data_IF_162488747889
#
_entry.id   IF_162488747889
#
_cell.length_a   1.000
_cell.length_b   1.000
_cell.length_c   1.000
_cell.angle_alpha   90.00
_cell.angle_beta   90.00
_cell.angle_gamma   90.00
#
_symmetry.space_group_name_H-M   'P 1'
#
loop_
_entity.id
_entity.type
_entity.pdbx_description
1 polymer ?
#
# COMPACT_ATOMS: atom_id res chain seq x y z
N UNK A 1 -22.86 -6.22 -11.42
CA UNK A 1 -21.85 -6.90 -11.44
C UNK A 1 -20.59 -6.54 -10.06
N UNK A 2 -20.66 -6.97 -8.87
CA UNK A 2 -19.88 -5.98 -8.17
C UNK A 2 -18.52 -5.82 -8.10
N UNK A 3 -18.10 -4.23 -7.61
CA UNK A 3 -16.85 -4.13 -7.97
C UNK A 3 -16.07 -4.53 -6.46
N UNK A 4 -14.51 -5.07 -7.08
CA UNK A 4 -13.73 -5.24 -6.38
C UNK A 4 -12.39 -4.67 -6.32
N UNK A 5 -11.53 -3.90 -5.74
CA UNK A 5 -10.91 -3.28 -5.68
C UNK A 5 -9.52 -4.41 -5.06
N UNK A 6 -8.69 -4.43 -6.14
CA UNK A 6 -7.21 -5.17 -4.73
C UNK A 6 -6.22 -3.61 -5.28
N UNK A 7 -5.84 -3.71 -3.71
CA UNK A 7 -4.30 -3.02 -3.43
C UNK A 7 -3.21 -4.15 -3.45
N UNK A 8 -2.11 -4.19 -3.69
CA UNK A 8 -1.07 -4.48 -3.39
C UNK A 8 0.21 -3.77 -2.48
N UNK A 9 0.89 -3.33 -1.77
CA UNK A 9 1.49 -2.24 -1.61
C UNK A 9 2.93 -2.83 -0.73
N UNK A 10 4.13 -2.08 -0.69
CA UNK A 10 5.44 -2.57 -0.41
C UNK A 10 6.11 -0.94 0.46
N UNK A 11 6.53 -1.23 1.47
CA UNK A 11 7.14 -0.10 1.93
C UNK A 11 8.48 -0.15 1.32
N UNK A 12 9.03 1.48 0.71
CA UNK A 12 9.72 1.88 -0.10
C UNK A 12 11.31 1.51 0.83
N UNK A 13 12.01 1.22 0.26
CA UNK A 13 13.90 1.32 1.21
C UNK A 13 13.18 0.56 2.27
N UNK A 14 12.49 -0.62 2.82
CA UNK A 14 12.55 -0.91 4.25
C UNK A 14 13.97 -1.09 4.81
N UNK A 15 14.28 -2.11 4.00
CA UNK A 15 15.54 -2.52 4.17
C UNK A 15 16.32 -1.65 4.71
N UNK A 16 16.46 -0.03 4.08
CA UNK A 16 17.35 0.52 4.45
C UNK A 16 17.25 1.32 5.95
N UNK A 17 15.48 1.30 5.94
CA UNK A 17 15.19 1.94 7.13
C UNK A 17 16.13 1.22 7.78
N UNK A 18 15.92 0.04 8.17
CA UNK A 18 15.98 -1.44 9.09
C UNK A 18 17.83 -1.21 9.50
N UNK A 19 18.46 -1.09 8.04
CA UNK A 19 20.26 -1.19 8.78
C UNK A 19 20.16 0.41 9.02
N UNK A 20 19.36 1.26 9.16
CA UNK A 20 19.39 2.83 9.24
C UNK A 20 18.94 3.16 11.04
N UNK A 21 18.08 2.50 10.75
CA UNK A 21 17.18 2.73 12.51
C UNK A 21 17.04 2.04 12.98
N UNK A 22 17.57 0.17 12.98
CA UNK A 22 16.92 -0.53 13.97
C UNK A 22 15.67 -1.73 13.12
N UNK A 23 15.78 -2.69 13.81
CA UNK A 23 14.41 -3.63 13.31
C UNK A 23 13.21 -3.06 14.45
N UNK A 24 13.88 -2.27 15.55
CA UNK A 24 12.72 -2.00 16.29
C UNK A 24 11.98 -1.01 15.66
N UNK A 25 12.10 0.26 15.36
CA UNK A 25 11.70 1.20 14.12
C UNK A 25 11.39 0.36 13.32
N UNK A 26 11.63 -0.79 12.58
CA UNK A 26 11.02 -1.00 11.25
C UNK A 26 9.97 -1.87 11.69
N UNK A 27 9.33 -2.67 12.72
CA UNK A 27 8.67 -3.05 13.72
C UNK A 27 7.38 -1.67 13.65
N UNK A 28 7.83 -0.76 14.06
CA UNK A 28 7.00 0.43 14.47
C UNK A 28 6.44 0.92 13.32
N UNK A 29 7.20 0.88 12.51
CA UNK A 29 6.81 1.62 10.95
C UNK A 29 5.61 0.89 10.44
N UNK A 30 5.61 -0.66 10.84
CA UNK A 30 4.66 -1.50 9.64
C UNK A 30 3.49 -1.56 10.93
N UNK A 31 3.88 -1.20 12.19
CA UNK A 31 2.31 -1.07 13.32
C UNK A 31 1.61 -0.05 13.06
N UNK A 32 2.87 1.04 12.96
CA UNK A 32 1.83 2.49 12.26
C UNK A 32 1.01 2.27 11.06
N UNK A 33 1.86 2.21 9.97
CA UNK A 33 1.32 1.56 8.52
C UNK A 33 0.05 0.60 8.38
N UNK A 34 0.14 -0.18 9.90
CA UNK A 34 -1.29 -0.98 9.91
C UNK A 34 -2.51 -0.39 10.48
N UNK A 35 -1.58 0.38 11.14
CA UNK A 35 -3.08 1.35 11.73
C UNK A 35 -3.87 2.53 10.95
N UNK A 36 -3.12 2.82 10.30
CA UNK A 36 -3.56 3.66 9.18
C UNK A 36 -4.05 3.42 7.95
N UNK A 37 -3.88 2.20 7.52
CA UNK A 37 -4.51 1.31 6.65
C UNK A 37 -5.83 1.12 7.23
N UNK A 38 -5.76 0.73 8.48
CA UNK A 38 -7.21 0.35 8.72
C UNK A 38 -8.17 1.90 9.28
N UNK A 39 -7.46 2.80 9.76
CA UNK A 39 -8.64 3.89 9.49
C UNK A 39 -8.63 4.10 8.55
N UNK A 40 -8.14 4.52 7.24
CA UNK A 40 -8.01 5.15 6.00
C UNK A 40 -9.31 4.25 4.98
N UNK A 41 -8.82 2.52 5.58
CA UNK A 41 -10.10 1.74 4.77
C UNK A 41 -10.97 1.00 5.62
N UNK A 42 -11.53 0.95 6.51
CA UNK A 42 -12.72 0.57 7.37
C UNK A 42 -13.59 -0.29 6.79
N UNK A 43 -13.22 -0.50 5.56
CA UNK A 43 -14.30 -1.26 4.59
C UNK A 43 -13.32 -2.66 4.43
N UNK A 44 -11.96 -2.81 3.88
CA UNK A 44 -11.13 -3.26 3.42
C UNK A 44 -11.16 -4.23 4.21
N UNK A 45 -10.38 -5.69 3.73
CA UNK A 45 -9.82 -7.08 4.26
C UNK A 45 -8.25 -6.60 3.83
N UNK A 46 -7.48 -6.36 5.07
CA UNK A 46 -6.20 -6.18 5.31
C UNK A 46 -5.83 -7.25 5.12
N UNK A 47 -4.32 -7.64 4.56
CA UNK A 47 -3.70 -9.05 4.65
C UNK A 47 -2.33 -8.19 4.76
N UNK A 48 -1.12 -8.90 5.34
CA UNK A 48 -0.16 -8.87 5.14
C UNK A 48 0.94 -9.87 4.99
N UNK A 49 1.86 -9.76 4.02
CA UNK A 49 2.67 -10.98 3.79
C UNK A 49 4.06 -10.45 3.16
N UNK A 50 4.89 -11.83 3.68
CA UNK A 50 5.97 -10.92 3.03
C UNK A 50 6.81 -9.95 3.90
N UNK A 51 6.44 -9.88 5.41
CA UNK A 51 6.98 -8.76 6.44
C UNK A 51 7.02 -7.39 5.66
N UNK A 52 7.07 -6.76 4.77
CA UNK A 52 7.07 -5.18 4.41
C UNK A 52 5.92 -5.36 3.44
N UNK A 53 4.94 -6.39 2.81
CA UNK A 53 3.51 -5.94 1.66
C UNK A 53 2.87 -6.26 2.50
N UNK A 54 1.59 -5.89 1.82
CA UNK A 54 0.35 -5.57 2.15
C UNK A 54 -0.54 -5.89 0.82
N UNK A 55 -1.78 -6.39 1.52
CA UNK A 55 -2.34 -6.18 0.57
C UNK A 55 -4.34 -5.67 1.31
N UNK A 56 -5.15 -5.43 -0.10
CA UNK A 56 -5.77 -4.30 0.53
C UNK A 56 -7.41 -4.51 -0.19
N UNK A 57 -8.43 -5.84 -0.19
CA UNK A 57 -9.46 -6.01 -0.88
C UNK A 57 -10.42 -4.56 -0.43
N UNK A 58 -10.93 -3.88 -1.13
CA UNK A 58 -12.08 -2.91 -0.85
C UNK A 58 -13.57 -3.30 -1.75
N UNK A 59 -14.42 -4.15 -1.31
CA UNK A 59 -15.89 -4.20 -2.24
C UNK A 59 -16.57 -2.90 -2.16
N UNK A 60 -17.02 -3.06 -3.36
CA UNK A 60 -17.80 -2.23 -4.07
C UNK A 60 -17.26 -0.73 -4.21
N UNK A 61 -16.44 -1.07 -4.60
CA UNK A 61 -15.09 0.23 -4.60
C UNK A 61 -14.42 0.32 -6.47
N UNK A 62 -15.34 1.44 -7.01
CA UNK A 62 -14.37 1.37 -8.56
C UNK A 62 -12.86 1.66 -8.19
N UNK A 63 -12.13 1.64 -9.25
CA UNK A 63 -10.69 2.07 -9.30
C UNK A 63 -10.09 3.39 -9.06
N UNK A 64 -11.08 4.04 -9.48
CA UNK A 64 -11.29 5.52 -9.46
C UNK A 64 -11.28 6.03 -7.98
N UNK A 65 -12.09 5.23 -7.51
CA UNK A 65 -12.24 5.99 -5.81
C UNK A 65 -11.12 5.34 -4.97
N UNK A 66 -10.93 4.15 -5.28
CA UNK A 66 -9.77 3.59 -4.76
C UNK A 66 -8.59 4.37 -4.74
N UNK A 67 -8.00 4.91 -5.74
CA UNK A 67 -7.39 5.85 -6.09
C UNK A 67 -7.19 7.04 -5.55
N UNK A 68 -8.40 7.33 -5.51
CA UNK A 68 -8.45 8.83 -4.18
C UNK A 68 -7.87 9.12 -2.80
N UNK A 69 -8.50 7.62 -2.69
CA UNK A 69 -8.40 7.14 -1.01
C UNK A 69 -6.94 6.71 -0.99
N UNK A 70 -6.23 6.07 -1.61
CA UNK A 70 -4.71 5.64 -1.44
C UNK A 70 -3.87 6.93 -1.71
N UNK A 71 -4.36 8.06 -2.46
CA UNK A 71 -3.23 9.27 -2.35
C UNK A 71 -3.61 10.15 -1.18
N UNK A 72 -4.96 9.87 -0.50
CA UNK A 72 -4.82 10.35 0.60
C UNK A 72 -4.17 9.79 1.45
N UNK A 73 -4.15 8.70 2.05
CA UNK A 73 -3.01 8.17 2.78
C UNK A 73 -1.38 8.65 2.37
N UNK A 74 -1.55 8.51 0.88
CA UNK A 74 -0.37 9.00 0.68
C UNK A 74 0.49 10.32 1.05
N UNK A 75 -0.53 11.32 0.50
CA UNK A 75 -0.48 12.29 1.41
C UNK A 75 0.03 12.55 2.91
N UNK A 76 -1.38 11.70 3.71
CA UNK A 76 -0.66 11.96 4.90
C UNK A 76 0.57 11.20 5.13
N UNK A 77 1.17 9.95 5.09
CA UNK A 77 2.63 9.63 5.26
C UNK A 77 3.66 10.36 4.95
N UNK A 78 3.34 11.69 3.93
CA UNK A 78 4.49 12.82 3.64
C UNK A 78 4.32 13.60 4.39
N UNK A 79 3.76 13.74 4.75
CA UNK A 79 3.66 14.84 5.91
C UNK A 79 3.99 14.69 7.64
N UNK A 80 2.90 13.50 7.87
CA UNK A 80 3.64 13.28 9.52
C UNK A 80 4.53 12.11 9.16
N UNK A 81 5.83 12.55 9.85
CA UNK A 81 6.99 11.56 10.08
C UNK A 81 6.25 10.90 11.19
N UNK A 82 6.90 8.86 11.58
CA UNK A 82 6.40 7.62 12.48
C UNK A 82 6.92 8.31 13.59
N UNK A 83 7.12 9.20 14.06
CA UNK A 83 7.00 10.04 15.57
C UNK A 83 8.09 10.93 15.63
N UNK A 84 7.78 11.55 16.71
CA UNK A 84 8.52 12.64 17.09
C UNK A 84 10.23 13.08 17.32
N UNK A 85 10.67 11.54 17.74
CA UNK A 85 11.61 10.78 18.18
C UNK A 85 12.05 10.38 16.95
N UNK A 86 11.43 9.61 16.07
CA UNK A 86 12.14 9.09 14.79
C UNK A 86 11.23 10.33 13.72
N UNK A 87 12.28 11.20 12.85
CA UNK A 87 11.58 11.78 11.89
C UNK A 87 11.59 11.40 10.74
N UNK A 88 11.01 9.79 10.51
CA UNK A 88 10.96 8.88 9.51
C UNK A 88 9.93 9.33 8.80
N UNK A 89 9.48 9.93 7.38
CA UNK A 89 8.37 9.46 6.56
C UNK A 89 8.39 8.26 5.96
N UNK A 90 7.92 8.04 5.49
CA UNK A 90 7.14 6.42 5.38
C UNK A 90 6.58 6.79 4.08
N UNK A 91 7.22 5.68 2.78
CA UNK A 91 6.89 5.81 1.51
C UNK A 91 6.59 4.31 1.29
N UNK A 92 5.82 4.79 0.23
CA UNK A 92 5.61 3.21 0.13
C UNK A 92 4.81 3.18 -1.62
N UNK A 93 5.22 1.81 -2.13
CA UNK A 93 4.69 1.86 -3.55
C UNK A 93 3.42 1.07 -3.65
N UNK A 94 2.21 1.51 -4.70
CA UNK A 94 1.00 1.14 -5.06
C UNK A 94 1.11 0.17 -5.65
N UNK A 95 0.28 -0.89 -6.12
CA UNK A 95 0.02 -1.24 -7.61
C UNK A 95 -1.66 -1.77 -7.56
N UNK A 96 -2.61 -1.12 -7.98
CA UNK A 96 -4.17 -0.99 -7.86
C UNK A 96 -4.58 -1.89 -9.09
N UNK A 97 -5.35 -2.84 -9.15
CA UNK A 97 -6.23 -3.15 -10.10
C UNK A 97 -7.96 -3.20 -9.59
N UNK A 98 -8.93 -3.97 -10.57
CA UNK A 98 -10.07 -3.98 -10.34
C UNK A 98 -10.13 -5.62 -10.78
N UNK A 99 -10.57 -6.66 -9.71
CA UNK A 99 -10.23 -8.18 -10.05
C UNK A 99 -11.69 -8.28 -11.13
N UNK A 100 -12.60 -7.82 -10.85
CA UNK A 100 -13.57 -8.40 -11.87
C UNK A 100 -13.82 -9.91 -12.23
N UNK A 101 -13.41 -10.53 -13.09
CA UNK A 101 -13.65 -11.52 -13.46
C UNK A 101 -12.04 -12.79 -12.75
N UNK A 102 -11.24 -12.18 -12.88
CA UNK A 102 -9.98 -12.85 -12.20
C UNK A 102 -10.10 -13.51 -11.23
N UNK A 103 -9.73 -14.41 -10.70
CA UNK A 103 -9.30 -15.64 -10.23
C UNK A 103 -8.12 -14.42 -9.27
N UNK A 104 -8.21 -14.63 -7.61
CA UNK A 104 -7.70 -14.58 -6.60
C UNK A 104 -6.22 -14.50 -6.94
N UNK A 105 -5.48 -15.75 -7.15
CA UNK A 105 -4.24 -15.98 -7.95
C UNK A 105 -4.13 -14.80 -9.20
N UNK A 106 -4.86 -14.79 -9.82
CA UNK A 106 -4.47 -13.84 -11.20
C UNK A 106 -4.72 -12.64 -10.48
N UNK A 107 -5.58 -12.24 -10.08
CA UNK A 107 -5.84 -10.40 -9.38
C UNK A 107 -4.37 -10.23 -8.53
N UNK A 108 -3.79 -10.94 -7.76
CA UNK A 108 -2.81 -11.01 -7.25
C UNK A 108 -1.43 -10.70 -8.38
N UNK A 109 -1.21 -11.46 -8.99
CA UNK A 109 -0.10 -10.92 -9.92
C UNK A 109 -0.76 -10.13 -10.86
N UNK A 110 -1.66 -9.66 -11.37
CA UNK A 110 -1.80 -8.51 -11.84
C UNK A 110 -1.52 -7.13 -11.16
N UNK A 111 -1.68 -6.99 -9.63
CA UNK A 111 -1.57 -6.46 -9.08
C UNK A 111 -0.14 -5.97 -8.50
N UNK A 112 0.36 -7.43 -8.35
CA UNK A 112 2.01 -7.30 -8.54
C UNK A 112 2.96 -6.52 -9.60
N UNK A 113 2.16 -6.91 -10.53
CA UNK A 113 2.12 -6.08 -11.68
C UNK A 113 2.55 -4.41 -11.91
N UNK A 114 1.76 -4.27 -11.48
CA UNK A 114 1.07 -2.19 -11.22
C UNK A 114 2.48 -2.39 -10.30
N UNK A 115 2.22 -2.69 -9.10
CA UNK A 115 3.10 -2.46 -7.68
C UNK A 115 4.92 -2.72 -8.30
N UNK A 116 5.06 -3.46 -9.28
CA UNK A 116 6.69 -3.52 -10.37
C UNK A 116 6.98 -1.92 -10.99
N UNK A 117 5.36 -1.78 -11.21
CA UNK A 117 5.10 -0.52 -12.56
C UNK A 117 6.04 1.08 -11.49
N UNK A 118 5.20 0.69 -10.39
CA UNK A 118 5.46 1.83 -9.22
C UNK A 118 6.88 1.57 -8.59
N UNK A 119 7.16 0.65 -8.16
CA UNK A 119 9.09 0.46 -8.42
C UNK A 119 9.73 1.37 -8.83
N UNK A 120 9.43 0.66 -10.44
CA UNK A 120 10.68 0.77 -11.38
C UNK A 120 10.99 1.98 -11.96
N UNK A 121 9.23 2.94 -11.59
CA UNK A 121 9.10 4.37 -12.37
C UNK A 121 9.22 5.43 -11.42
N UNK A 122 10.09 5.31 -10.09
CA UNK A 122 10.46 6.10 -9.03
C UNK A 122 9.98 5.90 -7.55
N UNK A 123 9.14 4.70 -7.52
CA UNK A 123 8.29 4.92 -6.63
C UNK A 123 8.13 5.82 -5.50
N UNK A 124 7.15 5.89 -4.06
CA UNK A 124 6.43 6.65 -3.73
C UNK A 124 5.37 7.37 -4.96
N UNK A 125 4.77 6.05 -5.20
CA UNK A 125 3.38 6.52 -6.16
C UNK A 125 2.22 5.38 -6.16
N UNK A 126 1.11 5.37 -6.80
CA UNK A 126 0.54 4.77 -7.10
C UNK A 126 0.18 4.32 -8.47
N UNK A 127 0.33 2.93 -9.25
CA UNK A 127 -0.26 2.95 -10.15
C UNK A 127 -1.28 1.77 -10.80
N UNK A 128 -1.98 2.22 -11.47
CA UNK A 128 -3.23 0.69 -12.21
C UNK A 128 -3.25 1.26 -13.80
N UNK A 129 -3.47 -0.13 -13.88
CA UNK A 129 -4.05 -0.27 -15.34
C UNK A 129 -5.08 0.44 -15.83
N UNK A 130 -5.91 0.58 -15.21
CA UNK A 130 -7.36 0.91 -14.94
C UNK A 130 -7.27 2.87 -14.76
N UNK A 131 -6.28 3.11 -14.37
CA UNK A 131 -6.44 5.07 -13.90
C UNK A 131 -6.56 5.29 -15.87
#
# INVERSE_FOLDING_TARGET
>A
QAQLALCVLDVDHFKQVNDHWGHAIGDELLCHLTRLLSQFFPDAMIARFGGEEFALMVPHCPVPVLLKRLEGLRQQLRQQPLSREVPLFVRASFGVINVGRLSMDEALCEADRQLYQAKNTGRDKIVSQDA
#
